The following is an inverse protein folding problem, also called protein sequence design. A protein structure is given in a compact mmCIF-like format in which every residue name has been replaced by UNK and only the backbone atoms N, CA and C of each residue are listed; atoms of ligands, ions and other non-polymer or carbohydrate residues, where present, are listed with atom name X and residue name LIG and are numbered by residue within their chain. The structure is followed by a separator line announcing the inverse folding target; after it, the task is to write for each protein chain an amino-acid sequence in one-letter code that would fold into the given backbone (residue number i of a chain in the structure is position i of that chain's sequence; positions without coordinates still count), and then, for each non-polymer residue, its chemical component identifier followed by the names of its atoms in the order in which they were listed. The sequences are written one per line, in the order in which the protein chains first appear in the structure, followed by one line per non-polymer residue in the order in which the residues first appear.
data_IF_609936259947
#
_entry.id   IF_609936259947
#
_cell.length_a   1.000
_cell.length_b   1.000
_cell.length_c   1.000
_cell.angle_alpha   90.00
_cell.angle_beta   90.00
_cell.angle_gamma   90.00
#
_symmetry.space_group_name_H-M   'P 1'
#
loop_
_entity.id
_entity.type
_entity.pdbx_description
1 polymer ?
#
# COMPACT_ATOMS: atom_id res chain seq x y z
N UNK A 1 37.17 22.41 -10.63
CA UNK A 1 35.80 22.85 -11.20
C UNK A 1 35.51 21.13 -10.32
N UNK A 2 35.02 21.38 -9.02
CA UNK A 2 34.71 20.04 -8.51
C UNK A 2 33.02 19.97 -8.47
N UNK A 3 32.25 18.70 -8.96
CA UNK A 3 31.41 18.79 -9.27
C UNK A 3 30.86 18.25 -7.29
N UNK A 4 29.85 19.21 -6.66
CA UNK A 4 29.27 19.16 -5.54
C UNK A 4 28.07 18.49 -5.98
N UNK A 5 28.12 17.59 -5.36
CA UNK A 5 26.90 16.72 -5.16
C UNK A 5 26.50 17.36 -3.82
N UNK A 6 24.92 17.82 -3.96
CA UNK A 6 24.29 18.19 -2.71
C UNK A 6 22.81 17.64 -3.27
N UNK A 7 22.07 16.25 -3.34
CA UNK A 7 21.29 15.68 -2.61
C UNK A 7 21.62 14.64 -1.30
N UNK A 8 22.28 15.06 -0.45
CA UNK A 8 22.51 15.17 0.71
C UNK A 8 21.26 14.91 1.48
N UNK A 9 20.61 14.01 2.10
CA UNK A 9 20.30 13.77 3.41
C UNK A 9 18.71 14.31 3.46
N UNK A 10 18.23 14.01 2.96
CA UNK A 10 16.90 13.50 3.82
C UNK A 10 17.34 12.06 4.21
N UNK A 11 17.96 12.01 4.86
CA UNK A 11 17.92 10.59 6.25
C UNK A 11 16.88 11.07 6.74
N UNK A 12 16.07 10.17 7.61
CA UNK A 12 14.94 10.31 8.45
C UNK A 12 15.44 10.76 9.43
N UNK A 13 14.62 12.10 9.61
CA UNK A 13 14.95 12.85 11.16
C UNK A 13 14.01 12.12 12.09
N UNK A 14 15.40 12.27 13.24
CA UNK A 14 14.81 11.07 14.39
C UNK A 14 13.54 12.08 15.05
N UNK A 15 12.59 11.84 14.84
CA UNK A 15 11.36 12.75 15.42
C UNK A 15 10.23 11.56 15.59
N UNK A 16 10.58 10.70 15.70
CA UNK A 16 9.70 9.51 16.35
C UNK A 16 10.36 8.18 15.78
N UNK A 17 11.49 7.09 16.25
CA UNK A 17 11.80 5.78 16.30
C UNK A 17 9.73 5.44 16.50
N UNK A 18 9.17 5.48 15.41
CA UNK A 18 8.23 4.09 15.35
C UNK A 18 9.34 3.15 15.59
N UNK A 19 9.30 2.55 16.69
CA UNK A 19 9.80 0.97 16.98
C UNK A 19 9.26 0.53 15.64
N UNK A 20 10.01 0.23 15.12
CA UNK A 20 9.13 -0.69 13.82
C UNK A 20 9.69 -1.65 14.62
N UNK A 21 8.01 -2.76 14.59
CA UNK A 21 8.41 -3.93 15.45
C UNK A 21 9.16 -4.95 14.74
N UNK A 22 10.09 -5.72 15.13
CA UNK A 22 11.38 -6.47 14.18
C UNK A 22 9.86 -7.54 14.08
N UNK A 23 10.01 -7.90 12.82
CA UNK A 23 9.31 -8.94 12.14
C UNK A 23 9.24 -10.16 13.45
N UNK A 24 7.57 -10.59 14.03
CA UNK A 24 7.65 -11.78 15.21
C UNK A 24 7.00 -10.66 16.54
N UNK A 25 7.70 -9.78 16.37
CA UNK A 25 7.51 -9.19 18.08
C UNK A 25 6.05 -8.58 18.39
N UNK A 26 5.52 -8.89 19.40
CA UNK A 26 4.18 -8.13 19.84
C UNK A 26 4.60 -6.30 19.94
N UNK A 27 3.31 -5.99 19.21
CA UNK A 27 2.98 -4.73 19.58
C UNK A 27 1.64 -4.14 19.26
N UNK A 28 1.29 -3.11 19.96
CA UNK A 28 0.08 -2.25 19.40
C UNK A 28 0.18 -1.87 18.31
N UNK A 29 -1.08 -2.12 17.47
CA UNK A 29 -1.06 -1.03 15.93
C UNK A 29 -2.38 -0.60 16.20
N UNK A 30 -2.60 0.49 15.46
CA UNK A 30 -3.56 1.56 14.98
C UNK A 30 -3.58 1.90 13.29
N UNK A 31 -4.56 1.51 12.75
CA UNK A 31 -4.57 1.10 11.47
C UNK A 31 -5.71 2.37 11.26
N UNK A 32 -5.69 3.35 10.84
CA UNK A 32 -6.62 4.41 10.33
C UNK A 32 -7.48 4.12 8.95
N UNK A 33 -8.66 4.26 9.45
CA UNK A 33 -9.55 3.83 7.90
C UNK A 33 -10.29 4.90 7.69
N UNK A 34 -10.37 6.21 6.69
CA UNK A 34 -11.12 6.96 5.89
C UNK A 34 -12.17 6.60 6.35
N UNK A 35 -13.72 7.35 6.87
CA UNK A 35 -14.30 6.64 7.19
C UNK A 35 -14.92 6.25 7.49
N UNK A 36 -14.22 4.68 8.54
CA UNK A 36 -14.50 4.21 9.51
C UNK A 36 -14.00 4.27 11.25
N UNK A 37 -14.33 3.37 11.93
CA UNK A 37 -13.13 3.62 13.28
C UNK A 37 -12.16 3.02 12.49
N UNK A 38 -10.79 3.18 13.22
CA UNK A 38 -9.83 3.00 12.84
C UNK A 38 -9.49 1.62 13.66
N UNK A 39 -8.57 0.85 12.90
CA UNK A 39 -8.54 -0.79 13.68
C UNK A 39 -7.33 -0.52 14.56
N UNK A 40 -7.99 -0.83 15.65
CA UNK A 40 -6.63 -1.24 16.40
C UNK A 40 -6.75 -2.86 17.26
N UNK A 41 -5.01 -3.34 17.29
CA UNK A 41 -5.20 -4.54 17.91
C UNK A 41 -3.85 -4.41 18.62
N UNK A 42 -3.46 -5.48 18.52
CA UNK A 42 -2.41 -6.24 19.22
C UNK A 42 -1.56 -7.42 18.36
N UNK A 43 -0.38 -7.59 18.35
CA UNK A 43 0.08 -9.16 17.48
C UNK A 43 1.10 -8.78 17.11
N UNK A 44 1.45 -9.35 16.48
CA UNK A 44 3.00 -9.77 15.24
C UNK A 44 3.04 -9.50 13.95
N UNK A 45 3.87 -8.63 13.05
CA UNK A 45 3.88 -8.55 11.60
C UNK A 45 4.78 -10.04 11.50
N UNK A 46 4.04 -11.25 10.12
CA UNK A 46 4.09 -12.24 9.89
C UNK A 46 4.48 -12.11 8.49
N UNK A 47 4.30 -10.69 7.95
CA UNK A 47 4.94 -10.68 6.19
C UNK A 47 4.54 -9.28 5.82
N UNK A 48 5.65 -8.90 5.39
CA UNK A 48 5.50 -7.15 4.95
C UNK A 48 5.87 -7.45 3.58
N UNK A 49 5.42 -6.65 2.53
CA UNK A 49 5.95 -6.81 0.85
C UNK A 49 5.50 -5.45 0.57
N UNK A 50 6.87 -4.18 -0.15
CA UNK A 50 6.45 -2.98 -0.89
C UNK A 50 7.02 -3.03 -2.30
N UNK A 51 5.84 -2.59 -2.80
CA UNK A 51 6.29 -1.73 -4.62
C UNK A 51 6.79 -0.61 -4.75
N UNK A 52 8.16 -0.50 -5.21
CA UNK A 52 9.13 0.68 -5.08
C UNK A 52 9.33 0.90 -6.33
N UNK A 53 8.61 1.07 -7.32
CA UNK A 53 9.40 1.70 -8.74
C UNK A 53 9.74 3.21 -8.93
N UNK A 54 10.32 3.49 -8.98
CA UNK A 54 11.17 5.02 -8.95
C UNK A 54 10.33 5.76 -9.82
N UNK A 55 9.58 5.31 -11.28
CA UNK A 55 8.90 6.21 -12.55
C UNK A 55 7.71 6.47 -12.21
N UNK A 56 7.15 5.72 -10.88
CA UNK A 56 5.31 5.87 -10.04
C UNK A 56 5.45 7.20 -9.15
N UNK A 57 4.70 7.84 -8.89
CA UNK A 57 4.44 8.85 -8.06
C UNK A 57 3.83 8.16 -6.64
N UNK A 58 3.73 7.02 -6.64
CA UNK A 58 2.96 6.16 -5.82
C UNK A 58 4.11 4.89 -5.58
N UNK A 59 3.76 4.29 -4.17
CA UNK A 59 4.05 3.02 -4.27
C UNK A 59 2.96 2.13 -3.25
N UNK A 60 2.86 1.29 -3.26
CA UNK A 60 2.25 0.26 -2.60
C UNK A 60 2.89 -0.56 -1.02
N UNK A 61 1.75 -0.84 -0.34
CA UNK A 61 2.73 -1.54 0.98
C UNK A 61 1.78 -2.59 1.65
N UNK A 62 2.27 -3.75 1.62
CA UNK A 62 1.31 -4.75 2.21
C UNK A 62 1.31 -5.38 3.63
N UNK A 63 0.58 -5.36 4.26
CA UNK A 63 1.49 -6.13 5.62
C UNK A 63 0.13 -7.17 6.03
N UNK A 64 0.72 -8.10 6.61
CA UNK A 64 -0.20 -9.34 7.32
C UNK A 64 0.12 -9.50 8.78
N UNK A 65 -0.82 -9.24 9.52
CA UNK A 65 -0.28 -9.26 11.01
C UNK A 65 -1.09 -10.55 11.83
N UNK A 66 -0.26 -11.25 13.07
CA UNK A 66 -1.51 -12.39 13.42
C UNK A 66 -1.56 -11.28 14.92
N UNK A 67 -2.69 -11.74 15.40
CA UNK A 67 -3.18 -10.57 16.45
C UNK A 67 -2.91 -11.70 17.59
N UNK A 68 -3.22 -11.25 18.53
CA UNK A 68 -3.35 -11.76 20.13
C UNK A 68 -4.09 -13.39 20.44
N UNK A 69 -5.34 -12.59 19.77
CA UNK A 69 -6.86 -13.45 19.19
C UNK A 69 -6.95 -14.28 18.56
N UNK A 70 -5.55 -14.77 17.99
CA UNK A 70 -5.48 -15.82 16.65
C UNK A 70 -5.99 -14.65 15.79
N UNK A 71 -5.93 -14.09 15.20
CA UNK A 71 -7.04 -13.44 13.98
C UNK A 71 -5.62 -12.94 13.25
N UNK A 72 -6.25 -12.79 11.89
CA UNK A 72 -5.49 -11.99 10.88
C UNK A 72 -5.75 -10.59 10.73
N UNK A 73 -4.79 -9.54 10.45
CA UNK A 73 -5.38 -8.50 9.65
C UNK A 73 -4.36 -8.10 8.48
N UNK A 74 -5.09 -7.91 7.51
CA UNK A 74 -4.15 -7.13 6.22
C UNK A 74 -4.43 -5.82 6.38
N UNK A 75 -3.19 -5.20 5.94
CA UNK A 75 -2.95 -4.08 6.30
C UNK A 75 -2.91 -3.46 4.07
N UNK A 76 -3.81 -2.75 3.69
CA UNK A 76 -2.92 -2.23 2.34
C UNK A 76 -2.49 -0.51 2.45
N UNK A 77 -1.35 -0.11 2.01
CA UNK A 77 -1.13 1.10 1.91
C UNK A 77 -0.60 1.77 0.43
N UNK A 78 -0.68 2.89 0.36
CA UNK A 78 -0.92 3.73 -0.89
C UNK A 78 -0.04 4.89 -0.25
N UNK A 79 1.25 4.91 -0.35
CA UNK A 79 1.80 6.18 -0.48
C UNK A 79 2.03 6.95 -1.53
N UNK A 80 2.30 8.26 -1.53
CA UNK A 80 2.31 9.26 -2.57
C UNK A 80 3.76 10.01 -2.06
N UNK A 81 4.36 10.20 -3.52
CA UNK A 81 5.88 11.05 -3.34
C UNK A 81 5.40 12.45 -3.16
N UNK A 82 4.28 12.89 -3.20
CA UNK A 82 3.58 14.19 -3.34
C UNK A 82 3.45 14.52 -1.54
N UNK A 83 3.89 15.73 -0.94
CA UNK A 83 3.24 16.01 0.02
C UNK A 83 2.18 16.35 0.52
N UNK A 84 1.44 16.90 -0.99
CA UNK A 84 -0.02 17.34 -1.18
C UNK A 84 -1.06 15.98 -1.05
N UNK A 85 -0.45 15.24 -1.31
CA UNK A 85 -1.79 13.94 -1.61
C UNK A 85 -1.39 12.85 -0.51
N UNK A 86 -2.79 12.81 0.31
CA UNK A 86 -2.74 12.12 1.50
C UNK A 86 -2.95 10.33 0.80
N UNK A 87 -1.55 9.78 1.95
CA UNK A 87 -1.79 8.26 1.96
C UNK A 87 -3.35 7.45 2.05
N UNK A 88 -3.30 6.65 1.55
CA UNK A 88 -4.32 5.69 1.07
C UNK A 88 -4.29 3.93 2.24
N UNK A 89 -5.33 4.21 3.46
CA UNK A 89 -4.80 2.83 4.34
C UNK A 89 -5.93 2.22 4.43
N UNK A 90 -6.24 0.77 4.00
CA UNK A 90 -7.56 -0.14 3.94
C UNK A 90 -6.89 -1.29 5.71
N UNK A 91 -7.61 -1.28 6.07
CA UNK A 91 -7.39 -2.62 6.87
C UNK A 91 -8.51 -3.24 7.02
N UNK A 92 -8.59 -5.16 6.55
CA UNK A 92 -9.31 -6.00 7.80
C UNK A 92 -8.84 -6.76 8.54
N UNK A 93 -9.74 -7.75 9.27
CA UNK A 93 -9.63 -8.75 10.04
C UNK A 93 -10.09 -9.77 9.50
N UNK A 94 -9.56 -11.02 9.66
CA UNK A 94 -9.92 -12.25 9.51
C UNK A 94 -9.78 -12.88 10.37
N UNK A 95 -10.71 -14.16 10.46
CA UNK A 95 -10.81 -15.48 11.69
C UNK A 95 -9.91 -16.36 11.02
N UNK A 96 -9.19 -16.39 9.42
CA UNK A 96 -8.91 -17.25 8.56
C UNK A 96 -7.50 -16.39 7.89
N UNK A 97 -6.97 -17.41 7.39
CA UNK A 97 -5.75 -16.79 6.02
C UNK A 97 -6.27 -17.09 4.59
N UNK A 98 -6.86 -17.98 4.57
CA UNK A 98 -7.57 -18.04 3.54
C UNK A 98 -8.79 -17.16 3.26
N UNK A 99 -9.27 -16.53 3.51
CA UNK A 99 -10.14 -15.09 3.74
C UNK A 99 -9.28 -13.93 3.55
N UNK A 100 -8.08 -13.96 4.27
CA UNK A 100 -7.53 -12.76 4.27
C UNK A 100 -6.74 -13.16 2.59
N UNK A 101 -6.16 -13.83 2.13
CA UNK A 101 -6.00 -14.22 0.91
C UNK A 101 -7.04 -13.95 -0.56
N UNK A 102 -7.86 -14.59 -0.39
CA UNK A 102 -8.88 -14.20 -1.26
C UNK A 102 -9.61 -12.82 -1.07
N UNK A 103 -9.66 -11.68 0.38
CA UNK A 103 -9.51 -10.41 -0.31
C UNK A 103 -8.33 -9.97 -1.20
N UNK A 104 -6.72 -10.35 -1.12
CA UNK A 104 -5.50 -9.91 -1.75
C UNK A 104 -6.11 -9.76 -2.84
N UNK A 105 -6.33 -11.10 -3.41
CA UNK A 105 -7.11 -11.70 -4.73
C UNK A 105 -7.95 -10.36 -5.30
N UNK A 106 -9.24 -10.30 -4.75
CA UNK A 106 -10.27 -9.88 -4.85
C UNK A 106 -9.93 -7.89 -4.71
N UNK A 107 -8.97 -7.42 -4.34
CA UNK A 107 -8.60 -6.11 -4.16
C UNK A 107 -8.65 -5.34 -5.32
N UNK A 108 -8.98 -4.51 -5.51
CA UNK A 108 -9.35 -3.68 -6.69
C UNK A 108 -8.08 -2.23 -6.32
N UNK A 109 -7.29 -2.02 -6.73
CA UNK A 109 -6.81 -1.14 -6.69
C UNK A 109 -6.73 0.27 -7.74
N UNK A 110 -7.53 -0.27 -8.19
CA UNK A 110 -7.76 0.49 -9.52
C UNK A 110 -8.80 1.66 -8.93
N UNK A 111 -9.77 0.68 -7.78
CA UNK A 111 -11.00 1.63 -6.73
C UNK A 111 -10.50 2.79 -6.28
N UNK A 112 -8.94 3.00 -6.21
CA UNK A 112 -8.35 3.95 -5.24
C UNK A 112 -7.82 5.26 -6.25
N UNK A 113 -7.78 4.97 -7.39
CA UNK A 113 -7.46 6.27 -8.75
C UNK A 113 -8.03 7.19 -8.44
N UNK A 114 -7.66 8.38 -7.67
CA UNK A 114 -8.27 9.60 -7.90
C UNK A 114 -8.60 10.04 -9.32
N UNK A 115 -10.05 10.29 -8.84
CA UNK A 115 -10.66 10.90 -10.06
C UNK A 115 -9.96 12.12 -10.58
N UNK A 116 -9.55 12.81 -11.31
CA UNK A 116 -9.07 14.43 -11.61
C UNK A 116 -10.55 15.55 -11.73
N UNK A 117 -10.38 16.66 -10.87
CA UNK A 117 -11.50 17.18 -10.96
C UNK A 117 -11.71 18.05 -12.56
N UNK A 118 -12.69 17.62 -12.70
CA UNK A 118 -13.00 18.00 -14.35
C UNK A 118 -14.74 19.08 -14.08
N UNK A 119 -14.39 20.13 -14.98
CA UNK A 119 -15.22 21.00 -14.86
C UNK A 119 -16.22 20.30 -16.15
N UNK A 120 -17.18 19.47 -16.18
CA UNK A 120 -18.02 19.22 -17.03
C UNK A 120 -18.95 20.19 -17.54
N UNK A 121 -19.25 21.24 -17.19
CA UNK A 121 -20.15 22.39 -18.33
C UNK A 121 -18.86 23.09 -18.60
N UNK A 122 -17.82 22.95 -18.62
CA UNK A 122 -16.55 24.34 -19.38
C UNK A 122 -15.89 23.22 -20.13
N UNK A 123 -15.51 22.33 -19.98
CA UNK A 123 -14.90 21.30 -20.86
C UNK A 123 -15.43 20.84 -21.84
N UNK A 124 -14.42 20.92 -23.22
CA UNK A 124 -14.40 20.58 -24.26
C UNK A 124 -14.91 19.00 -24.31
N UNK A 125 -15.64 18.48 -25.24
CA UNK A 125 -15.53 17.12 -25.39
C UNK A 125 -14.15 16.57 -25.63
N UNK A 126 -13.12 17.00 -26.71
CA UNK A 126 -12.08 16.62 -26.52
C UNK A 126 -11.08 16.24 -24.86
N UNK A 127 -11.32 17.69 -24.28
CA UNK A 127 -10.69 17.69 -23.12
C UNK A 127 -11.44 16.74 -22.03
N UNK A 128 -12.57 16.28 -22.03
CA UNK A 128 -13.18 14.76 -21.48
C UNK A 128 -12.25 13.91 -21.85
N UNK A 129 -12.90 13.70 -23.16
CA UNK A 129 -11.98 12.41 -23.71
C UNK A 129 -10.52 11.70 -23.04
N UNK A 130 -9.53 13.23 -23.31
CA UNK A 130 -8.62 12.89 -22.65
C UNK A 130 -8.38 12.72 -21.46
N UNK A 131 -8.77 13.25 -20.76
CA UNK A 131 -9.34 13.01 -19.32
C UNK A 131 -9.84 11.88 -18.69
N UNK A 132 -10.98 10.79 -19.59
CA UNK A 132 -11.22 9.72 -19.20
C UNK A 132 -10.36 8.74 -20.04
N UNK A 133 -9.05 9.20 -21.23
CA UNK A 133 -8.49 8.18 -21.12
C UNK A 133 -7.25 8.06 -20.43
N UNK A 134 -6.64 9.25 -19.54
CA UNK A 134 -6.07 9.31 -18.40
C UNK A 134 -6.19 8.57 -17.52
N UNK A 135 -7.62 8.55 -16.53
CA UNK A 135 -7.83 8.38 -15.74
C UNK A 135 -8.11 6.67 -15.55
N UNK A 136 -8.54 6.05 -17.46
CA UNK A 136 -8.20 4.59 -17.45
C UNK A 136 -6.89 4.11 -17.14
N UNK A 137 -6.16 5.13 -17.92
CA UNK A 137 -4.52 4.24 -17.79
C UNK A 137 -4.34 4.36 -16.62
N UNK A 138 -3.85 5.71 -15.96
CA UNK A 138 -3.70 5.43 -14.21
C UNK A 138 -4.74 4.01 -13.86
N UNK A 139 -5.78 3.83 -13.85
CA UNK A 139 -6.30 2.54 -13.50
C UNK A 139 -6.07 1.53 -14.00
N UNK A 140 -5.67 0.92 -14.40
CA UNK A 140 -4.71 -0.38 -15.78
C UNK A 140 -3.71 0.14 -14.69
N UNK A 141 -2.35 1.35 -15.01
CA UNK A 141 -1.47 0.71 -14.21
C UNK A 141 -1.52 1.00 -12.77
N UNK A 142 -2.24 1.11 -11.96
CA UNK A 142 -2.40 0.80 -10.60
C UNK A 142 -2.63 -0.73 -10.32
N UNK A 143 -3.61 -1.67 -10.82
CA UNK A 143 -4.21 -2.52 -11.04
C UNK A 143 -3.24 -3.72 -11.30
N UNK A 144 -2.25 -3.06 -13.05
CA UNK A 144 -1.09 -4.10 -13.00
C UNK A 144 -0.02 -3.97 -11.70
N UNK A 145 0.46 -2.73 -11.00
CA UNK A 145 1.47 -2.77 -10.32
C UNK A 145 0.99 -3.24 -9.35
N UNK A 146 -0.33 -3.36 -8.61
CA UNK A 146 -0.40 -3.98 -7.57
C UNK A 146 -0.53 -5.51 -7.37
N UNK A 147 -1.14 -5.95 -8.67
CA UNK A 147 -1.18 -7.29 -9.05
C UNK A 147 0.37 -7.94 -9.35
N UNK A 148 1.34 -7.13 -9.49
CA UNK A 148 2.87 -7.64 -9.36
C UNK A 148 3.05 -7.67 -7.59
N UNK A 149 2.90 -6.87 -7.04
CA UNK A 149 3.21 -6.50 -5.75
C UNK A 149 2.51 -8.37 -5.19
N UNK A 150 1.47 -8.59 -5.52
CA UNK A 150 0.90 -9.20 -5.04
C UNK A 150 1.47 -10.88 -5.43
N UNK A 151 1.82 -11.04 -6.91
CA UNK A 151 2.26 -12.09 -7.20
C UNK A 151 3.67 -12.07 -6.78
N UNK A 152 4.36 -11.04 -6.09
CA UNK A 152 6.13 -11.34 -5.39
C UNK A 152 5.56 -11.61 -4.09
N UNK A 153 4.91 -11.34 -3.39
CA UNK A 153 4.50 -11.39 -1.99
C UNK A 153 4.15 -12.90 -1.87
N UNK A 154 2.60 -13.31 -2.89
CA UNK A 154 2.99 -14.83 -2.79
C UNK A 154 3.85 -16.01 -2.92
N UNK A 155 5.11 -15.29 -3.93
CA UNK A 155 5.84 -15.91 -4.49
C UNK A 155 6.84 -16.21 -3.23
N UNK A 156 7.05 -14.79 -2.23
CA UNK A 156 8.01 -14.92 -1.07
C UNK A 156 7.59 -16.00 -0.16
N UNK A 157 6.00 -16.14 0.15
CA UNK A 157 5.39 -16.86 1.13
C UNK A 157 5.69 -18.52 0.67
N UNK A 158 5.28 -18.66 -0.84
CA UNK A 158 5.79 -20.05 -1.10
C UNK A 158 7.35 -20.39 -0.92
N UNK A 159 8.03 -19.61 -1.25
CA UNK A 159 9.78 -19.52 -0.80
C UNK A 159 9.94 -20.47 0.63
N UNK A 160 9.21 -19.08 1.95
CA UNK A 160 9.17 -19.55 2.65
C UNK A 160 9.03 -20.74 3.76
N UNK A 161 7.82 -21.13 3.29
CA UNK A 161 6.83 -22.54 3.42
C UNK A 161 7.62 -23.71 3.16
N UNK A 162 8.48 -23.49 1.63
CA UNK A 162 9.11 -24.72 1.10
C UNK A 162 10.80 -24.96 1.56
N UNK A 163 11.36 -23.95 2.62
CA UNK A 163 12.97 -23.99 2.84
C UNK A 163 13.04 -25.25 3.50
N UNK A 164 14.26 -25.73 3.61
CA UNK A 164 14.71 -27.05 4.65
C UNK A 164 14.54 -26.45 6.16
N UNK A 165 13.55 -27.84 6.75
CA UNK A 165 13.92 -27.79 7.72
C UNK A 165 14.75 -28.48 8.78
#
# INVERSE_FOLDING_TARGET
MNYQMSAAERAPQPGGVADMPALGAMSSYRLPQPGARPLVFSGSELAMAMSFTPELPYWYELNVYRTREQTFVLAIRQFFQSEEQTDIVKAWAFDSLPDLFDRLETYDAGADVRTPHLDLERSAPAELAAAAMDLKSRVIAARTHFAGLVGEFFAQIDAAGNGPV
#
